data_IF_297188673253
#
_entry.id   IF_297188673253
#
_cell.length_a   1.000
_cell.length_b   1.000
_cell.length_c   1.000
_cell.angle_alpha   90.00
_cell.angle_beta   90.00
_cell.angle_gamma   90.00
#
_symmetry.space_group_name_H-M   'P 1'
#
loop_
_entity.id
_entity.type
_entity.pdbx_description
1 polymer ?
#
# COMPACT_ATOMS: atom_id res chain seq x y z
N UNK A 1 -57.30 -30.56 2.79
CA UNK A 1 -56.73 -29.31 1.27
C UNK A 1 -55.80 -28.87 1.92
N UNK A 2 -54.61 -29.55 2.62
CA UNK A 2 -53.05 -29.41 1.76
C UNK A 2 -52.53 -28.13 1.96
N UNK A 3 -51.40 -28.10 3.11
CA UNK A 3 -50.09 -28.29 3.06
C UNK A 3 -49.11 -27.67 2.55
N UNK A 4 -48.18 -26.99 2.84
CA UNK A 4 -47.18 -26.45 2.61
C UNK A 4 -46.93 -24.68 2.40
N UNK A 5 -46.18 -24.53 3.51
CA UNK A 5 -45.24 -22.94 3.41
C UNK A 5 -44.82 -23.74 4.97
N UNK A 6 -44.08 -24.69 5.05
CA UNK A 6 -42.66 -24.85 5.86
C UNK A 6 -41.43 -24.48 5.12
N UNK A 7 -41.65 -22.97 4.75
CA UNK A 7 -39.95 -22.39 3.71
C UNK A 7 -38.91 -22.47 4.98
N UNK A 8 -38.10 -23.24 4.68
CA UNK A 8 -36.80 -23.73 5.28
C UNK A 8 -36.55 -22.66 6.29
N UNK A 9 -36.90 -22.84 8.02
CA UNK A 9 -36.10 -21.82 8.51
C UNK A 9 -34.62 -22.29 8.68
N UNK A 10 -34.22 -21.05 8.05
CA UNK A 10 -32.43 -21.56 7.25
C UNK A 10 -32.29 -20.80 9.05
N UNK A 11 -31.75 -21.66 9.86
CA UNK A 11 -30.91 -21.44 11.15
C UNK A 11 -30.23 -20.39 11.32
N UNK A 12 -30.33 -19.32 11.78
CA UNK A 12 -29.94 -18.03 11.41
C UNK A 12 -28.53 -18.79 12.06
N UNK A 13 -26.65 -18.21 11.87
CA UNK A 13 -25.73 -18.28 11.82
C UNK A 13 -25.31 -17.45 13.25
N UNK A 14 -24.38 -18.45 14.04
CA UNK A 14 -24.38 -18.14 15.79
C UNK A 14 -24.14 -16.67 15.65
N UNK A 15 -22.99 -15.92 14.69
CA UNK A 15 -22.30 -14.68 14.39
C UNK A 15 -23.16 -13.83 13.43
N UNK A 16 -24.42 -13.77 13.17
CA UNK A 16 -25.32 -12.79 12.48
C UNK A 16 -25.34 -11.35 12.83
N UNK A 17 -25.49 -11.11 13.81
CA UNK A 17 -25.75 -10.25 14.43
C UNK A 17 -24.21 -9.30 14.06
N UNK A 18 -23.43 -9.83 14.92
CA UNK A 18 -22.33 -9.36 14.46
C UNK A 18 -21.67 -9.24 13.02
N UNK A 19 -22.35 -9.94 12.30
CA UNK A 19 -21.57 -9.71 10.64
C UNK A 19 -22.71 -8.51 9.93
N UNK A 20 -23.73 -8.56 10.53
CA UNK A 20 -24.65 -7.24 10.29
C UNK A 20 -23.84 -6.25 10.41
N UNK A 21 -24.07 -5.73 11.80
CA UNK A 21 -23.21 -4.59 12.55
C UNK A 21 -21.58 -4.21 11.90
N UNK A 22 -20.77 -5.31 11.38
CA UNK A 22 -19.33 -5.46 10.88
C UNK A 22 -19.57 -4.77 9.45
N UNK A 23 -20.55 -5.35 8.40
CA UNK A 23 -20.74 -5.05 7.04
C UNK A 23 -21.33 -3.37 6.90
N UNK A 24 -22.15 -3.34 7.80
CA UNK A 24 -22.58 -1.40 7.31
C UNK A 24 -21.14 -0.98 7.80
N UNK A 25 -20.52 -0.97 9.01
CA UNK A 25 -19.44 -0.36 8.89
C UNK A 25 -17.96 -0.38 7.67
N UNK A 26 -18.10 -1.87 7.16
CA UNK A 26 -17.56 -1.79 6.39
C UNK A 26 -17.53 -1.14 4.73
N UNK A 27 -19.07 -0.97 4.59
CA UNK A 27 -19.82 -0.09 3.61
C UNK A 27 -19.17 0.72 3.99
N UNK A 28 -19.29 1.48 4.90
CA UNK A 28 -19.22 2.80 5.60
C UNK A 28 -17.44 3.66 5.64
N UNK A 29 -16.81 2.75 5.61
CA UNK A 29 -15.58 2.72 5.62
C UNK A 29 -15.09 3.10 4.13
N UNK A 30 -15.43 2.09 3.37
CA UNK A 30 -14.76 1.17 1.77
C UNK A 30 -15.33 2.04 0.87
N UNK A 31 -16.81 2.56 1.23
CA UNK A 31 -17.47 3.71 0.13
C UNK A 31 -16.92 4.48 -0.77
N UNK A 32 -15.93 5.30 0.14
CA UNK A 32 -15.24 6.34 -0.77
C UNK A 32 -13.78 5.71 -1.64
N UNK A 33 -13.51 4.62 -1.17
CA UNK A 33 -11.81 3.54 -1.66
C UNK A 33 -12.40 2.85 -2.94
N UNK A 34 -13.63 1.99 -2.50
CA UNK A 34 -14.29 0.55 -3.41
C UNK A 34 -15.44 0.58 -3.76
N UNK A 35 -16.15 0.72 -4.90
CA UNK A 35 -17.64 0.00 -4.61
C UNK A 35 -18.15 -0.65 -5.74
N UNK A 36 -17.11 -2.09 -5.68
CA UNK A 36 -17.57 -3.14 -6.44
C UNK A 36 -17.62 -3.87 -5.30
N UNK A 37 -18.59 -4.51 -5.61
CA UNK A 37 -19.32 -5.68 -4.66
C UNK A 37 -18.40 -7.03 -4.66
N UNK A 38 -17.92 -7.49 -5.65
CA UNK A 38 -17.29 -7.97 -5.54
C UNK A 38 -15.96 -8.61 -4.84
N UNK A 39 -15.26 -7.62 -4.85
CA UNK A 39 -13.68 -6.79 -4.29
C UNK A 39 -14.41 -6.55 -2.21
N UNK A 40 -15.82 -5.56 -2.41
CA UNK A 40 -16.32 -6.02 -0.78
C UNK A 40 -16.54 -6.89 -0.40
N UNK A 41 -16.76 -7.88 -1.24
CA UNK A 41 -17.42 -9.45 -0.49
C UNK A 41 -15.94 -10.10 -0.22
N UNK A 42 -15.13 -10.00 -0.78
CA UNK A 42 -13.74 -10.12 -0.60
C UNK A 42 -13.06 -9.53 0.59
N UNK A 43 -13.06 -8.79 0.66
CA UNK A 43 -12.63 -7.72 1.82
C UNK A 43 -13.15 -8.27 3.16
N UNK A 44 -14.64 -8.33 3.31
CA UNK A 44 -15.26 -9.01 4.44
C UNK A 44 -15.57 -10.53 4.60
N UNK A 45 -14.72 -11.44 3.50
CA UNK A 45 -14.01 -12.76 3.78
C UNK A 45 -13.00 -12.92 4.54
N UNK A 46 -12.08 -11.86 4.12
CA UNK A 46 -10.73 -11.62 4.42
C UNK A 46 -11.17 -10.89 6.59
N UNK A 47 -11.60 -9.64 6.66
CA UNK A 47 -11.17 -9.08 7.75
C UNK A 47 -12.31 -9.70 8.94
N UNK A 48 -13.16 -10.09 8.85
CA UNK A 48 -14.33 -10.83 9.39
C UNK A 48 -13.70 -11.87 10.73
N UNK A 49 -13.05 -12.66 10.01
CA UNK A 49 -12.32 -13.75 10.92
C UNK A 49 -11.28 -12.49 11.81
N UNK A 50 -10.38 -12.17 11.18
CA UNK A 50 -9.83 -10.91 11.64
C UNK A 50 -10.38 -10.40 12.89
N UNK A 51 -11.20 -9.31 12.85
CA UNK A 51 -12.71 -8.93 13.54
C UNK A 51 -13.15 -9.70 14.78
N UNK A 52 -13.46 -10.78 14.78
CA UNK A 52 -13.70 -12.13 15.57
C UNK A 52 -12.74 -12.30 16.24
N UNK A 53 -11.21 -12.01 16.69
CA UNK A 53 -9.95 -12.37 17.02
C UNK A 53 -10.35 -12.42 18.35
N UNK A 54 -10.35 -10.79 18.82
CA UNK A 54 -10.65 -10.52 20.20
C UNK A 54 -11.86 -11.31 20.84
N UNK A 55 -13.45 -11.60 20.49
CA UNK A 55 -13.25 -12.26 21.25
C UNK A 55 -13.77 -13.97 21.17
N UNK A 56 -13.17 -14.51 20.40
CA UNK A 56 -12.03 -15.50 20.43
C UNK A 56 -11.43 -15.92 21.60
N UNK A 57 -10.66 -14.79 21.62
CA UNK A 57 -9.67 -14.67 22.36
C UNK A 57 -10.29 -14.43 24.16
N UNK A 58 -11.98 -14.28 24.11
CA UNK A 58 -12.17 -13.93 25.06
C UNK A 58 -12.07 -12.70 26.16
N UNK A 59 -11.33 -11.38 25.40
CA UNK A 59 -10.60 -10.10 25.73
C UNK A 59 -12.00 -9.23 25.89
N UNK A 60 -12.88 -9.88 24.78
CA UNK A 60 -13.87 -8.74 24.43
C UNK A 60 -15.43 -10.24 24.36
N UNK A 61 -16.63 -9.12 24.41
CA UNK A 61 -17.69 -9.77 24.56
C UNK A 61 -17.72 -9.81 22.90
N UNK A 62 -18.65 -10.71 22.34
CA UNK A 62 -19.39 -10.77 20.95
C UNK A 62 -20.09 -9.57 20.65
N UNK A 63 -20.78 -9.21 22.14
CA UNK A 63 -22.06 -8.09 21.73
C UNK A 63 -21.28 -6.34 22.15
N UNK A 64 -20.24 -7.09 22.26
CA UNK A 64 -19.09 -5.49 22.64
C UNK A 64 -18.60 -4.65 20.98
N UNK A 65 -19.19 -4.27 20.27
CA UNK A 65 -19.50 -3.94 18.99
C UNK A 65 -18.89 -2.81 18.79
N UNK A 66 -18.54 -1.44 20.22
CA UNK A 66 -17.53 -0.69 19.43
C UNK A 66 -16.14 -1.24 20.25
N UNK A 67 -15.86 -2.04 21.22
CA UNK A 67 -14.59 -2.51 21.81
C UNK A 67 -13.90 -3.11 20.27
N UNK A 68 -14.90 -3.84 19.86
CA UNK A 68 -14.60 -4.80 18.23
C UNK A 68 -13.70 -3.95 17.38
N UNK A 69 -15.05 -3.00 17.33
CA UNK A 69 -13.88 -1.60 16.10
C UNK A 69 -13.08 -0.95 16.42
N UNK A 70 -12.98 -0.30 17.06
CA UNK A 70 -11.56 0.23 18.11
C UNK A 70 -10.45 -0.47 17.92
N UNK A 71 -10.79 -2.11 18.53
CA UNK A 71 -9.43 -2.86 18.26
C UNK A 71 -8.78 -3.04 16.66
N UNK A 72 -9.98 -3.11 15.42
CA UNK A 72 -9.71 -3.44 14.75
C UNK A 72 -9.73 -2.39 13.42
N UNK A 73 -9.49 -1.04 13.93
CA UNK A 73 -9.26 0.30 13.10
C UNK A 73 -8.26 0.18 12.32
N UNK A 74 -7.09 -0.31 13.28
CA UNK A 74 -5.44 -0.24 12.34
C UNK A 74 -5.72 -1.00 11.42
N UNK A 75 -6.15 -2.15 11.26
CA UNK A 75 -6.40 -3.09 10.75
C UNK A 75 -7.21 -3.24 9.32
N UNK A 76 -8.51 -2.45 9.94
CA UNK A 76 -9.12 -1.42 8.55
C UNK A 76 -8.23 -0.52 7.76
N UNK A 77 -7.50 0.69 8.60
CA UNK A 77 -6.69 1.66 8.11
C UNK A 77 -5.91 1.36 7.02
N UNK A 78 -4.97 -0.05 7.16
CA UNK A 78 -4.19 -0.69 6.15
C UNK A 78 -4.97 -1.59 5.18
N UNK A 79 -5.98 -2.20 5.42
CA UNK A 79 -7.00 -3.01 4.39
C UNK A 79 -7.34 -1.63 2.83
N UNK A 80 -8.22 -0.65 3.55
CA UNK A 80 -8.24 0.19 2.74
C UNK A 80 -7.06 1.03 1.61
N UNK A 81 -5.89 0.89 2.42
CA UNK A 81 -4.81 1.08 1.53
C UNK A 81 -4.17 -0.05 0.47
N UNK A 82 -4.94 -1.04 0.38
CA UNK A 82 -4.64 -2.19 -0.60
C UNK A 82 -5.62 -2.95 -0.71
N UNK A 83 -7.05 -2.29 -0.89
CA UNK A 83 -8.34 -3.11 -1.71
C UNK A 83 -7.93 -4.04 -2.70
N UNK A 84 -7.17 -3.38 -3.60
CA UNK A 84 -7.10 -3.88 -5.40
C UNK A 84 -5.43 -5.29 -4.59
N UNK A 85 -4.67 -4.94 -3.91
CA UNK A 85 -3.98 -5.67 -3.58
C UNK A 85 -3.97 -7.23 -3.27
N UNK A 86 -4.24 -8.27 -3.75
CA UNK A 86 -4.67 -9.27 -3.38
C UNK A 86 -3.58 -10.01 -2.25
N UNK A 87 -2.88 -9.48 -1.64
CA UNK A 87 -1.88 -9.78 -1.10
C UNK A 87 -2.76 -10.35 0.06
N UNK A 88 -3.53 -10.58 0.53
CA UNK A 88 -4.37 -10.93 1.91
C UNK A 88 -4.48 -9.63 3.28
N UNK A 89 -4.80 -10.20 4.61
CA UNK A 89 -4.02 -9.51 5.73
C UNK A 89 -2.89 -9.64 5.73
N UNK A 90 -2.14 -10.17 4.88
CA UNK A 90 -1.11 -10.57 5.89
C UNK A 90 -0.51 -9.46 6.45
N UNK A 91 0.82 -9.58 7.38
CA UNK A 91 1.07 -8.45 8.04
C UNK A 91 2.12 -7.62 7.42
N UNK A 92 2.44 -6.31 7.06
CA UNK A 92 3.23 -5.47 6.50
C UNK A 92 4.55 -6.26 6.42
N UNK A 93 5.02 -7.10 7.17
CA UNK A 93 6.21 -7.93 7.13
C UNK A 93 6.21 -8.60 6.30
N UNK A 94 5.58 -9.38 5.78
CA UNK A 94 5.85 -11.01 4.93
C UNK A 94 4.96 -10.14 3.45
N UNK A 95 4.50 -9.37 3.76
CA UNK A 95 4.11 -8.58 2.16
C UNK A 95 4.87 -7.90 1.66
N UNK A 96 5.94 -7.25 2.53
CA UNK A 96 7.26 -7.07 1.67
C UNK A 96 7.90 -7.55 1.36
N UNK A 97 8.18 -8.56 0.88
CA UNK A 97 8.46 -9.90 -0.28
C UNK A 97 8.22 -9.52 -1.39
N UNK A 98 6.57 -9.27 -1.39
CA UNK A 98 5.50 -9.32 -2.73
C UNK A 98 5.41 -7.64 -3.11
N UNK A 99 5.16 -6.69 -2.05
CA UNK A 99 4.21 -5.51 -2.12
C UNK A 99 5.46 -4.51 -1.96
N UNK A 100 6.51 -4.56 -3.42
CA UNK A 100 7.55 -3.48 -4.02
C UNK A 100 8.21 -2.53 -2.82
N UNK A 101 8.10 -3.31 -1.46
CA UNK A 101 8.70 -2.32 -0.31
C UNK A 101 10.26 -3.33 0.24
N UNK A 102 11.05 -2.80 -1.09
CA UNK A 102 12.45 -3.22 -0.63
C UNK A 102 13.12 -3.70 0.40
N UNK A 103 12.21 -5.10 0.33
CA UNK A 103 13.05 -5.79 2.05
C UNK A 103 13.95 -7.30 0.99
N UNK A 104 15.06 -6.51 1.27
CA UNK A 104 16.22 -7.42 0.92
C UNK A 104 15.78 -8.07 -0.01
N UNK A 105 16.06 -7.66 -1.44
CA UNK A 105 16.20 -8.31 -2.60
C UNK A 105 17.48 -8.56 -2.61
N UNK A 106 18.14 -9.78 -2.95
CA UNK A 106 19.50 -10.55 -2.57
C UNK A 106 20.31 -10.61 -4.03
N UNK A 107 20.57 -9.40 -3.72
CA UNK A 107 21.15 -9.39 -4.93
C UNK A 107 22.80 -9.23 -5.13
N UNK A 108 23.31 -9.75 -6.20
CA UNK A 108 24.99 -9.88 -6.21
C UNK A 108 25.53 -8.59 -6.01
N UNK A 109 26.74 -8.27 -5.34
CA UNK A 109 27.15 -6.60 -5.08
C UNK A 109 27.04 -6.22 -6.06
N UNK A 110 27.74 -6.79 -7.65
CA UNK A 110 27.81 -5.93 -8.69
C UNK A 110 26.34 -5.25 -9.51
N UNK A 111 25.42 -6.09 -9.36
CA UNK A 111 23.91 -6.29 -9.38
C UNK A 111 23.41 -4.88 -9.11
N UNK A 112 24.22 -4.56 -7.57
CA UNK A 112 23.67 -3.58 -6.62
C UNK A 112 23.98 -2.13 -6.80
N UNK A 113 25.21 -2.20 -7.53
CA UNK A 113 25.85 -1.40 -8.24
C UNK A 113 24.89 -0.58 -9.44
N UNK A 114 25.18 -1.85 -10.03
CA UNK A 114 24.30 -1.48 -11.42
C UNK A 114 23.17 -1.32 -11.56
N UNK A 115 22.54 -1.49 -10.79
CA UNK A 115 20.99 -0.91 -10.03
C UNK A 115 20.96 0.44 -9.58
N UNK A 116 21.98 0.66 -9.05
CA UNK A 116 22.01 1.85 -8.28
C UNK A 116 22.48 3.09 -9.48
N UNK A 117 23.51 2.85 -10.34
CA UNK A 117 23.61 3.30 -11.54
C UNK A 117 22.72 3.56 -12.65
N UNK A 118 22.39 2.41 -12.36
CA UNK A 118 20.86 2.85 -13.81
C UNK A 118 19.85 3.55 -13.53
N UNK A 119 20.04 3.29 -12.04
CA UNK A 119 18.73 4.39 -11.47
C UNK A 119 19.02 5.61 -11.67
N UNK A 120 20.49 6.23 -10.88
CA UNK A 120 21.16 7.56 -11.14
C UNK A 120 20.80 8.03 -12.90
N UNK A 121 21.71 7.12 -14.15
CA UNK A 121 21.15 7.23 -15.08
C UNK A 121 20.24 7.89 -15.88
N UNK A 122 19.07 7.10 -15.10
CA UNK A 122 17.52 7.90 -15.42
C UNK A 122 17.10 8.60 -15.16
N UNK A 123 17.51 9.14 -13.48
CA UNK A 123 16.89 10.66 -13.11
C UNK A 123 17.66 11.92 -13.24
N UNK A 124 19.30 11.38 -13.67
CA UNK A 124 19.99 12.59 -13.82
C UNK A 124 20.32 12.80 -14.84
N UNK A 125 20.07 14.61 -15.62
CA UNK A 125 20.34 14.28 -16.61
C UNK A 125 21.62 14.35 -16.95
N UNK A 126 22.35 14.31 -18.43
CA UNK A 126 23.58 13.76 -18.64
C UNK A 126 24.46 14.84 -18.80
N UNK A 127 24.34 16.16 -18.16
CA UNK A 127 24.93 17.40 -17.88
C UNK A 127 25.10 16.97 -16.86
N UNK A 128 24.97 16.25 -15.72
CA UNK A 128 24.90 16.84 -13.98
C UNK A 128 26.19 15.60 -13.79
N UNK A 129 26.12 14.55 -15.06
CA UNK A 129 27.40 13.26 -14.83
C UNK A 129 28.85 13.36 -14.73
N UNK A 130 29.27 15.05 -15.22
CA UNK A 130 30.67 15.58 -15.20
C UNK A 130 30.70 16.30 -13.90
N UNK A 131 29.86 16.58 -13.20
CA UNK A 131 29.79 17.44 -12.08
C UNK A 131 29.85 16.38 -10.77
N UNK A 132 29.19 15.54 -10.83
CA UNK A 132 28.85 14.62 -9.91
C UNK A 132 30.22 13.63 -9.88
N UNK A 133 30.38 12.84 -11.05
CA UNK A 133 31.81 11.66 -11.13
C UNK A 133 32.50 11.70 -11.75
N UNK A 134 32.93 13.27 -11.88
CA UNK A 134 34.45 13.41 -12.46
C UNK A 134 35.03 13.96 -10.86
N UNK A 135 36.14 13.15 -10.89
CA UNK A 135 37.37 13.19 -9.50
C UNK A 135 38.09 14.75 -9.99
N UNK A 136 38.01 15.42 -11.20
CA UNK A 136 38.97 16.15 -11.70
C UNK A 136 38.71 17.49 -11.33
N UNK A 137 40.02 18.54 -10.76
CA UNK A 137 39.33 19.84 -9.82
C UNK A 137 38.93 20.68 -11.22
N UNK A 138 37.59 21.34 -10.85
CA UNK A 138 36.76 21.96 -12.41
C UNK A 138 38.12 23.27 -12.61
N UNK A 139 38.41 22.80 -13.70
CA UNK A 139 39.19 24.00 -14.54
C UNK A 139 38.15 25.13 -14.30
N UNK A 140 39.04 26.41 -13.86
CA UNK A 140 38.04 27.71 -14.09
C UNK A 140 37.30 27.76 -15.30
N UNK A 141 36.05 27.91 -15.91
CA UNK A 141 36.15 28.58 -16.69
C UNK A 141 35.97 30.07 -16.86
N UNK A 142 37.20 29.77 -17.97
CA UNK A 142 37.81 31.37 -18.39
C UNK A 142 36.51 32.11 -18.90
N UNK A 143 35.78 32.78 -18.05
CA UNK A 143 34.74 33.58 -18.39
C UNK A 143 35.01 34.75 -17.56
N UNK A 144 35.80 35.60 -19.12
CA UNK A 144 35.60 37.09 -18.82
C UNK A 144 37.16 37.77 -18.85
N UNK A 145 38.03 37.88 -19.86
CA UNK A 145 38.73 38.76 -20.24
C UNK A 145 39.19 39.08 -21.84
N UNK A 146 38.67 40.18 -21.93
CA UNK A 146 38.51 41.03 -23.59
C UNK A 146 39.78 41.78 -23.47
N UNK A 147 39.77 41.84 -24.55
CA UNK A 147 39.29 43.37 -25.75
C UNK A 147 38.83 42.47 -27.15
N UNK A 148 38.19 42.89 -27.64
CA UNK A 148 37.70 42.71 -29.36
C UNK A 148 38.33 43.87 -30.13
N UNK A 149 40.12 44.01 -30.26
CA UNK A 149 40.40 45.47 -30.98
C UNK A 149 39.60 45.42 -31.93
N UNK A 150 38.60 46.70 -32.04
CA UNK A 150 38.19 47.08 -33.02
C UNK A 150 39.06 48.06 -33.96
N UNK A 151 40.07 47.94 -34.88
CA UNK A 151 40.28 49.16 -35.82
C UNK A 151 39.53 49.47 -36.47
N UNK A 152 39.81 50.77 -36.03
CA UNK A 152 39.19 51.90 -36.54
C UNK A 152 40.13 52.74 -38.04
N UNK A 153 39.43 51.99 -38.89
CA UNK A 153 40.03 52.94 -40.42
C UNK A 153 40.20 54.31 -40.30
N UNK A 154 41.16 55.32 -40.37
CA UNK A 154 40.97 56.30 -40.27
C UNK A 154 40.88 57.02 -42.12
#
# INVERSE_FOLDING_TARGET
>A
MADGDSATAIKRPAHADAFEAFVGKVVDLFVDVCRDTHELRYQCRQLFPAYLQPALDGALAIDDVRGLDTAMHATFKSAIRRVYGRDGLQPEEETAAVSGSGASLQLPVQAQWLLLASYLASRLPARADVTLFSHAPRKPSRKGSGPRKTKLVA
#
